data_IF_302310180857
#
_entry.id   IF_302310180857
#
_cell.length_a   1.000
_cell.length_b   1.000
_cell.length_c   1.000
_cell.angle_alpha   90.00
_cell.angle_beta   90.00
_cell.angle_gamma   90.00
#
_symmetry.space_group_name_H-M   'P 1'
#
loop_
_entity.id
_entity.type
_entity.pdbx_description
1 polymer ?
#
# COMPACT_ATOMS: atom_id res chain seq x y z
N UNK A 1 -0.42 -0.32 27.37
CA UNK A 1 -0.90 -1.09 25.78
C UNK A 1 -0.09 -0.56 24.78
N UNK A 2 0.36 -1.92 24.50
CA UNK A 2 1.33 -1.42 23.24
C UNK A 2 0.05 -0.92 21.98
N UNK A 3 0.04 0.00 20.95
CA UNK A 3 -0.33 0.32 19.76
C UNK A 3 -0.19 -0.97 19.00
N UNK A 4 -1.17 -0.97 18.49
CA UNK A 4 -1.31 -2.15 17.08
C UNK A 4 -0.97 -1.44 16.40
N UNK A 5 0.05 -1.85 15.87
CA UNK A 5 0.86 -1.24 14.29
C UNK A 5 0.54 -2.76 13.06
N UNK A 6 -0.74 -2.17 12.35
CA UNK A 6 -1.73 -2.57 11.45
C UNK A 6 -0.35 -2.60 10.10
N UNK A 7 0.27 -2.50 9.88
CA UNK A 7 1.36 -1.94 8.59
C UNK A 7 2.57 -3.21 8.79
N UNK A 8 3.50 -3.01 10.38
CA UNK A 8 4.04 -4.56 10.57
C UNK A 8 3.35 -5.34 10.65
N UNK A 9 1.99 -5.63 11.37
CA UNK A 9 1.18 -7.09 11.25
C UNK A 9 1.21 -7.63 10.03
N UNK A 10 0.91 -6.37 9.01
CA UNK A 10 0.60 -7.09 6.99
C UNK A 10 2.16 -7.11 6.04
N UNK A 11 3.36 -6.69 7.28
CA UNK A 11 4.29 -6.80 6.59
C UNK A 11 4.78 -8.55 6.91
N UNK A 12 4.90 -8.21 8.71
CA UNK A 12 5.03 -9.91 8.91
C UNK A 12 4.29 -10.71 7.81
N UNK A 13 3.31 -11.08 7.92
CA UNK A 13 2.68 -11.87 6.76
C UNK A 13 3.03 -12.11 5.44
N UNK A 14 3.49 -10.91 5.07
CA UNK A 14 4.30 -10.99 3.86
C UNK A 14 5.64 -11.38 3.69
N UNK A 15 6.37 -11.59 4.72
CA UNK A 15 7.22 -12.15 5.00
C UNK A 15 7.29 -13.53 5.13
N UNK A 16 6.28 -14.19 6.27
CA UNK A 16 5.80 -15.58 6.52
C UNK A 16 5.53 -16.18 4.88
N UNK A 17 4.99 -15.88 4.05
CA UNK A 17 4.46 -15.78 2.57
C UNK A 17 5.47 -16.31 1.94
N UNK A 18 6.14 -15.31 1.51
CA UNK A 18 7.63 -15.14 0.69
C UNK A 18 8.67 -16.10 0.79
N UNK A 19 9.18 -16.05 2.48
CA UNK A 19 10.30 -16.71 2.66
C UNK A 19 9.58 -18.10 2.70
N UNK A 20 8.37 -18.40 2.68
CA UNK A 20 8.04 -20.05 2.29
C UNK A 20 8.70 -20.78 1.22
N UNK A 21 8.95 -19.85 0.42
CA UNK A 21 9.05 -20.64 -1.17
C UNK A 21 10.56 -20.69 -1.43
N UNK A 22 11.21 -20.40 -0.63
CA UNK A 22 12.83 -20.55 -0.80
C UNK A 22 14.02 -20.13 -1.59
N UNK A 23 12.77 -19.46 -2.30
CA UNK A 23 13.14 -18.45 -3.87
C UNK A 23 13.66 -16.96 -4.07
N UNK A 24 13.54 -16.74 -2.68
CA UNK A 24 13.17 -14.88 -2.57
C UNK A 24 13.25 -14.51 -0.83
N UNK A 25 13.60 -13.61 -0.34
CA UNK A 25 14.20 -13.70 1.02
C UNK A 25 13.68 -12.58 1.22
N UNK A 26 12.67 -11.83 2.21
CA UNK A 26 12.31 -10.18 2.68
C UNK A 26 12.94 -10.69 4.34
N UNK A 27 13.91 -9.57 4.46
CA UNK A 27 14.05 -9.68 6.22
C UNK A 27 13.43 -7.70 6.15
N UNK A 28 13.54 -8.42 7.99
CA UNK A 28 12.63 -7.79 8.71
C UNK A 28 13.25 -6.17 8.56
N UNK A 29 14.23 -5.73 7.76
CA UNK A 29 15.16 -4.96 7.03
C UNK A 29 14.34 -4.13 6.69
N UNK A 30 13.92 -4.64 5.52
CA UNK A 30 12.64 -4.65 4.68
C UNK A 30 11.72 -3.79 4.85
N UNK A 31 11.33 -4.09 6.17
CA UNK A 31 10.07 -3.19 6.90
C UNK A 31 10.08 -1.32 6.46
N UNK A 32 10.69 -0.67 6.93
CA UNK A 32 10.94 0.84 6.29
C UNK A 32 10.85 0.90 4.75
N UNK A 33 11.33 0.20 4.14
CA UNK A 33 11.26 0.25 2.48
C UNK A 33 9.29 0.06 2.25
N UNK A 34 8.98 -1.34 2.61
CA UNK A 34 7.36 -1.74 2.80
C UNK A 34 6.36 -0.64 3.50
N UNK A 35 6.66 0.36 4.75
CA UNK A 35 6.10 1.18 5.41
C UNK A 35 6.21 3.21 4.41
N UNK A 36 7.09 3.03 3.77
CA UNK A 36 7.47 4.15 2.69
C UNK A 36 7.06 3.89 1.80
N UNK A 37 6.84 2.93 0.82
CA UNK A 37 6.14 2.48 0.08
C UNK A 37 4.79 2.56 0.15
N UNK A 38 3.98 2.35 0.81
CA UNK A 38 2.47 2.39 1.63
C UNK A 38 2.22 3.76 1.86
N UNK A 39 2.90 4.37 2.69
CA UNK A 39 3.05 5.78 3.03
C UNK A 39 2.64 6.75 1.51
N UNK A 40 3.43 6.43 0.90
CA UNK A 40 3.51 7.58 -0.76
C UNK A 40 2.37 6.82 -1.40
N UNK A 41 1.74 5.61 -1.22
CA UNK A 41 0.74 5.62 -2.03
C UNK A 41 -0.45 5.79 -1.02
N UNK A 42 -0.42 6.13 0.15
CA UNK A 42 -1.66 6.64 0.89
C UNK A 42 -1.53 8.03 0.33
N UNK A 43 -0.50 9.12 0.07
CA UNK A 43 -0.57 10.23 0.00
C UNK A 43 -1.27 10.51 -1.46
N UNK A 44 -1.01 9.92 -2.47
CA UNK A 44 -1.51 10.06 -3.68
C UNK A 44 -2.76 9.24 -3.96
N UNK A 45 -2.86 8.36 -2.78
CA UNK A 45 -4.75 8.45 -2.92
C UNK A 45 -5.57 9.69 -2.71
N UNK A 46 -4.43 10.15 -1.28
CA UNK A 46 -5.63 11.43 -1.06
C UNK A 46 -5.45 12.33 -2.05
N UNK A 47 -4.20 12.67 -2.28
CA UNK A 47 -3.62 13.86 -3.82
C UNK A 47 -5.10 13.66 -5.02
N UNK A 48 -5.54 12.21 -5.14
CA UNK A 48 -6.50 11.99 -6.33
C UNK A 48 -7.94 12.75 -5.60
N UNK A 49 -8.07 11.82 -4.43
CA UNK A 49 -9.22 12.49 -3.70
C UNK A 49 -9.47 13.87 -3.53
N UNK A 50 -8.41 14.67 -3.37
CA UNK A 50 -8.62 16.06 -2.99
C UNK A 50 -8.64 16.93 -4.32
N UNK A 51 -8.21 16.65 -5.55
CA UNK A 51 -8.33 17.11 -6.99
C UNK A 51 -8.82 16.33 -7.86
N UNK A 52 -9.34 15.39 -7.38
CA UNK A 52 -10.33 14.44 -8.63
C UNK A 52 -9.60 14.17 -9.93
N UNK A 53 -8.46 13.95 -9.96
CA UNK A 53 -7.82 13.26 -11.15
C UNK A 53 -6.39 12.75 -10.44
N UNK A 54 -5.82 11.62 -11.31
CA UNK A 54 -4.79 10.66 -11.43
C UNK A 54 -4.32 11.06 -12.40
N UNK A 55 -3.06 11.36 -11.96
CA UNK A 55 -1.84 11.58 -12.65
C UNK A 55 -1.19 10.01 -13.43
N UNK A 56 -0.82 9.37 -12.57
CA UNK A 56 -0.66 7.91 -12.89
C UNK A 56 -1.17 6.86 -12.09
N UNK A 57 -0.91 5.61 -12.90
CA UNK A 57 -1.88 4.47 -12.53
C UNK A 57 -0.95 4.06 -11.65
N UNK A 58 -1.16 3.59 -10.23
CA UNK A 58 -0.71 3.03 -9.55
C UNK A 58 -0.26 1.40 -10.13
N UNK A 59 0.64 0.75 -9.69
CA UNK A 59 1.55 -0.70 -10.32
C UNK A 59 0.78 -1.86 -9.50
N UNK A 60 0.17 -1.44 -8.33
CA UNK A 60 -0.19 -1.89 -7.48
C UNK A 60 -2.04 -2.45 -8.00
N UNK A 61 -2.95 -3.32 -7.76
CA UNK A 61 -3.85 -3.63 -8.02
C UNK A 61 -5.43 -3.17 -8.09
N UNK A 62 -4.95 -3.33 -6.29
CA UNK A 62 -5.61 -2.74 -5.16
C UNK A 62 -5.78 -1.32 -5.17
N UNK A 63 -4.55 -1.00 -4.79
CA UNK A 63 -4.20 0.71 -5.18
C UNK A 63 -5.01 1.42 -6.18
N UNK A 64 -4.91 0.38 -7.50
CA UNK A 64 -5.51 1.29 -8.52
C UNK A 64 -7.23 1.30 -8.96
N UNK A 65 -7.80 0.07 -8.13
CA UNK A 65 -9.10 0.08 -7.61
C UNK A 65 -9.40 1.00 -6.94
N UNK A 66 -8.78 0.95 -5.36
CA UNK A 66 -9.21 2.36 -4.81
C UNK A 66 -9.38 3.75 -5.10
N UNK A 67 -8.24 3.85 -5.99
CA UNK A 67 -8.00 5.37 -6.88
C UNK A 67 -9.35 5.47 -7.69
N UNK A 68 -9.62 4.60 -8.74
CA UNK A 68 -10.89 4.09 -10.07
C UNK A 68 -12.51 4.26 -8.78
N UNK A 69 -12.30 3.97 -7.54
CA UNK A 69 -13.55 4.29 -6.77
C UNK A 69 -14.07 5.50 -6.28
N UNK A 70 -12.45 6.10 -6.00
CA UNK A 70 -12.23 7.53 -5.41
C UNK A 70 -12.57 8.67 -6.41
N UNK A 71 -12.10 8.48 -8.19
CA UNK A 71 -12.84 9.26 -8.95
C UNK A 71 -14.35 8.73 -9.43
N UNK A 72 -14.56 7.54 -9.42
CA UNK A 72 -16.26 7.22 -9.57
C UNK A 72 -17.10 8.14 -8.64
N UNK A 73 -16.55 8.06 -7.52
CA UNK A 73 -17.61 8.90 -6.11
C UNK A 73 -17.82 10.25 -6.52
N UNK A 74 -16.86 10.84 -7.21
CA UNK A 74 -16.67 12.85 -7.56
C UNK A 74 -17.69 12.74 -8.95
N UNK A 75 -17.78 11.44 -9.37
CA UNK A 75 -18.16 11.65 -10.93
C UNK A 75 -20.08 11.61 -10.72
N UNK A 76 -20.95 11.58 -9.09
CA UNK A 76 -22.07 11.73 -8.89
C UNK A 76 -22.16 13.00 -7.34
#
# INVERSE_FOLDING_TARGET
MAERNVCMEAFDRLCADVNSDKKSEINKEDYWLFELGFRSAIEELLAIADTGSQSRKFVSPRFQMLADRILESKLH
#
